data_IF_580563533571
#
_entry.id   IF_580563533571
#
_cell.length_a   1.000
_cell.length_b   1.000
_cell.length_c   1.000
_cell.angle_alpha   90.00
_cell.angle_beta   90.00
_cell.angle_gamma   90.00
#
_symmetry.space_group_name_H-M   'P 1'
#
loop_
_entity.id
_entity.type
_entity.pdbx_description
1 polymer ?
#
# COMPACT_ATOMS: atom_id res chain seq x y z
N UNK A 1 7.54 3.21 17.21
CA UNK A 1 6.57 2.65 16.15
C UNK A 1 7.06 2.43 14.93
N UNK A 2 7.40 3.55 14.10
CA UNK A 2 7.52 3.97 12.22
C UNK A 2 8.93 3.48 12.28
N UNK A 3 9.85 3.49 12.98
CA UNK A 3 11.12 2.50 12.94
C UNK A 3 11.27 1.55 13.10
N UNK A 4 10.48 0.85 13.84
CA UNK A 4 10.27 -0.89 13.68
C UNK A 4 10.18 -0.90 12.41
N UNK A 5 8.68 -0.51 12.09
CA UNK A 5 8.02 -0.96 10.65
C UNK A 5 8.65 -0.47 9.38
N UNK A 6 9.84 0.64 9.31
CA UNK A 6 10.58 0.47 8.18
C UNK A 6 12.01 -0.23 8.13
N UNK A 7 12.23 -0.72 9.66
CA UNK A 7 13.64 -1.54 9.63
C UNK A 7 12.69 -3.20 8.99
N UNK A 8 11.34 -3.36 9.40
CA UNK A 8 10.38 -4.28 9.06
C UNK A 8 10.72 -4.35 7.78
N UNK A 9 9.82 -3.61 7.11
CA UNK A 9 10.10 -3.33 5.63
C UNK A 9 11.39 -3.61 4.68
N UNK A 10 12.82 -2.65 5.38
CA UNK A 10 13.86 -3.22 4.84
C UNK A 10 14.49 -4.38 4.94
N UNK A 11 14.26 -4.96 6.13
CA UNK A 11 14.73 -6.21 6.30
C UNK A 11 14.06 -7.48 5.73
N UNK A 12 13.07 -7.18 5.12
CA UNK A 12 11.79 -8.12 4.39
C UNK A 12 12.55 -8.10 3.00
N UNK A 13 13.52 -7.15 2.47
CA UNK A 13 13.78 -7.55 1.21
C UNK A 13 14.83 -8.30 1.42
N UNK A 14 15.35 -9.11 2.71
CA UNK A 14 16.20 -10.38 2.24
C UNK A 14 15.66 -11.27 1.53
N UNK A 15 14.39 -11.59 1.90
CA UNK A 15 13.86 -12.81 1.31
C UNK A 15 13.55 -12.64 -0.41
N UNK A 16 14.24 -13.48 -1.18
CA UNK A 16 14.22 -13.25 -3.06
C UNK A 16 12.44 -13.12 -3.59
N UNK A 17 12.96 -12.28 -4.26
CA UNK A 17 11.29 -11.43 -4.92
C UNK A 17 10.44 -10.95 -4.25
N UNK A 18 10.97 -10.93 -3.15
CA UNK A 18 9.97 -10.45 -1.71
C UNK A 18 9.14 -8.99 -2.74
N UNK A 19 7.85 -8.83 -2.06
CA UNK A 19 7.15 -7.86 -1.96
C UNK A 19 6.65 -7.21 -0.60
N UNK A 20 6.63 -5.74 -0.84
CA UNK A 20 6.51 -4.83 0.36
C UNK A 20 5.66 -3.98 -0.13
N UNK A 21 4.22 -3.99 0.77
CA UNK A 21 3.13 -3.02 0.62
C UNK A 21 3.10 -2.53 1.47
N UNK A 22 2.84 -0.76 1.80
CA UNK A 22 2.55 -0.53 2.94
C UNK A 22 1.71 0.50 3.01
N UNK A 23 0.80 0.79 3.80
CA UNK A 23 -0.53 2.19 4.18
C UNK A 23 0.39 2.76 4.96
N UNK A 24 0.65 3.78 5.00
CA UNK A 24 1.90 4.77 5.78
C UNK A 24 0.36 6.15 6.38
N UNK A 25 1.06 6.24 7.20
CA UNK A 25 0.49 7.51 8.15
C UNK A 25 1.47 8.48 8.53
N UNK A 26 1.84 9.66 8.06
CA UNK A 26 2.27 10.66 8.36
C UNK A 26 3.46 10.31 7.67
N UNK A 27 3.69 9.85 6.02
CA UNK A 27 5.14 9.73 5.47
C UNK A 27 6.34 9.07 5.94
N UNK A 28 6.34 8.05 7.23
CA UNK A 28 7.27 7.86 7.79
C UNK A 28 8.03 6.89 7.27
N UNK A 29 7.76 6.30 6.39
CA UNK A 29 8.34 5.45 5.44
C UNK A 29 9.13 5.60 4.06
N UNK A 30 8.44 6.58 3.60
CA UNK A 30 8.58 8.02 2.32
C UNK A 30 10.35 6.93 2.18
N UNK A 31 11.66 7.45 2.93
CA UNK A 31 13.12 7.56 3.00
C UNK A 31 13.84 6.16 2.53
N UNK A 32 12.85 5.16 3.30
CA UNK A 32 13.06 3.55 3.47
C UNK A 32 12.25 3.09 2.31
N UNK A 33 11.26 3.45 1.44
CA UNK A 33 10.46 3.12 0.02
C UNK A 33 11.30 3.56 -0.68
N UNK A 34 12.05 4.46 -1.05
CA UNK A 34 12.74 5.48 -2.29
C UNK A 34 14.27 4.45 -1.91
N UNK A 35 14.36 4.19 -0.98
CA UNK A 35 15.96 3.89 -0.78
C UNK A 35 15.96 2.04 -1.47
N UNK A 36 14.82 1.47 -1.08
CA UNK A 36 14.41 -0.21 -1.74
C UNK A 36 14.14 0.19 -3.09
N UNK A 37 14.17 1.45 -3.82
CA UNK A 37 13.88 1.38 -5.07
C UNK A 37 12.22 1.67 -5.90
N UNK A 38 11.93 1.16 -4.48
CA UNK A 38 10.29 1.58 -4.33
C UNK A 38 9.35 2.71 -4.82
N UNK A 39 8.20 2.94 -5.02
CA UNK A 39 6.95 4.03 -5.31
C UNK A 39 6.81 4.08 -4.65
N UNK A 40 6.82 5.60 -3.75
CA UNK A 40 5.67 6.21 -2.47
C UNK A 40 4.73 6.68 -3.30
N UNK A 41 3.74 7.00 -2.72
CA UNK A 41 2.25 7.94 -3.50
C UNK A 41 1.75 8.64 -2.01
N UNK A 42 1.81 9.76 -2.55
CA UNK A 42 0.62 10.61 -1.46
C UNK A 42 -0.61 10.64 -2.51
N UNK A 43 -1.58 9.76 -1.19
CA UNK A 43 -3.16 9.88 -1.86
C UNK A 43 -3.76 11.17 -0.98
N UNK A 44 -3.62 11.59 -0.68
CA UNK A 44 -4.44 13.17 0.64
C UNK A 44 -3.62 14.27 0.24
N UNK A 45 -2.10 14.10 -0.15
CA UNK A 45 -1.62 15.27 -0.54
C UNK A 45 -2.13 16.63 -1.94
N UNK A 46 -1.96 17.67 -1.66
CA UNK A 46 -2.06 18.90 -2.58
C UNK A 46 -1.03 18.57 -3.24
N UNK A 47 -0.33 17.58 -4.07
CA UNK A 47 0.88 17.41 -5.27
C UNK A 47 0.95 18.49 -6.21
N UNK A 48 1.74 19.17 -6.48
CA UNK A 48 2.49 19.07 -8.17
C UNK A 48 2.07 18.53 -9.04
N UNK A 49 1.88 19.14 -9.68
CA UNK A 49 0.68 18.28 -11.17
C UNK A 49 1.49 17.19 -11.69
N UNK A 50 2.73 17.36 -11.44
CA UNK A 50 3.62 16.13 -12.12
C UNK A 50 3.89 14.77 -11.31
N UNK A 51 3.56 15.22 -10.13
CA UNK A 51 3.82 13.84 -9.55
C UNK A 51 2.79 12.91 -8.92
N UNK A 52 1.66 13.23 -9.14
CA UNK A 52 -0.06 12.92 -8.55
C UNK A 52 -0.05 11.65 -8.85
N UNK A 53 -0.29 10.61 -8.02
CA UNK A 53 -1.38 9.27 -7.99
C UNK A 53 -2.17 9.44 -9.04
N UNK A 54 -2.79 9.20 -9.95
CA UNK A 54 -3.99 8.97 -10.87
C UNK A 54 -4.16 7.29 -10.92
N UNK A 55 -5.77 7.24 -10.24
CA UNK A 55 -6.04 6.11 -10.58
C UNK A 55 -7.27 5.50 -11.45
N UNK A 56 -7.01 4.67 -12.00
CA UNK A 56 -7.87 4.33 -12.90
C UNK A 56 -8.98 3.21 -12.82
N UNK A 57 -10.01 2.80 -12.43
CA UNK A 57 -10.43 1.92 -11.35
C UNK A 57 -11.68 1.02 -12.52
N UNK A 58 -11.96 1.28 -13.86
CA UNK A 58 -12.29 0.80 -14.83
C UNK A 58 -11.81 0.23 -15.60
N UNK A 59 -10.35 0.70 -15.78
CA UNK A 59 -9.93 0.35 -17.26
C UNK A 59 -9.58 -1.11 -17.83
N UNK A 60 -9.92 -2.12 -16.74
CA UNK A 60 -9.80 -3.31 -16.35
C UNK A 60 -11.36 -4.28 -17.01
N UNK A 61 -12.30 -3.17 -17.12
CA UNK A 61 -13.73 -3.87 -17.30
C UNK A 61 -14.09 -4.39 -18.32
N UNK A 62 -13.41 -4.73 -19.21
CA UNK A 62 -13.28 -5.67 -20.71
C UNK A 62 -13.40 -7.24 -19.80
N UNK A 63 -13.16 -6.99 -18.70
CA UNK A 63 -12.69 -8.80 -18.28
C UNK A 63 -13.91 -8.66 -17.18
N UNK A 64 -14.29 -9.84 -17.71
CA UNK A 64 -15.65 -9.78 -16.89
C UNK A 64 -15.42 -9.81 -15.10
N UNK A 65 -14.52 -10.37 -14.69
CA UNK A 65 -14.16 -10.30 -13.05
C UNK A 65 -14.07 -9.25 -12.87
N UNK A 66 -13.20 -8.48 -13.47
CA UNK A 66 -13.21 -6.88 -13.33
C UNK A 66 -14.09 -6.19 -13.09
N UNK A 67 -15.20 -6.36 -13.94
CA UNK A 67 -16.49 -5.68 -14.35
C UNK A 67 -17.11 -5.56 -12.95
N UNK A 68 -17.43 -7.25 -12.89
CA UNK A 68 -18.27 -7.68 -11.87
C UNK A 68 -17.69 -7.02 -10.13
N UNK A 69 -16.46 -6.78 -10.11
CA UNK A 69 -15.42 -5.62 -9.26
C UNK A 69 -16.51 -4.38 -9.41
N UNK A 70 -15.87 -3.85 -10.62
CA UNK A 70 -16.18 -2.39 -10.83
C UNK A 70 -17.92 -2.08 -10.12
N UNK A 71 -18.40 -3.11 -10.72
CA UNK A 71 -20.25 -3.22 -10.44
C UNK A 71 -20.60 -2.43 -9.02
N UNK A 72 -19.86 -3.53 -8.31
CA UNK A 72 -20.07 -3.96 -6.56
C UNK A 72 -19.55 -2.59 -5.78
N UNK A 73 -17.83 -2.16 -6.27
CA UNK A 73 -16.96 -1.01 -5.83
C UNK A 73 -18.08 0.92 -6.46
N UNK A 74 -18.98 0.52 -7.44
CA UNK A 74 -19.93 1.41 -7.77
C UNK A 74 -21.31 1.54 -6.88
N UNK A 75 -21.45 -0.08 -6.80
CA UNK A 75 -22.85 0.16 -5.54
C UNK A 75 -22.18 0.97 -4.32
N UNK A 76 -21.21 0.25 -3.58
CA UNK A 76 -20.78 1.31 -2.29
C UNK A 76 -20.79 2.37 -2.81
N UNK A 77 -19.88 3.06 -3.82
CA UNK A 77 -20.08 4.84 -3.96
C UNK A 77 -21.00 5.49 -3.66
N UNK A 78 -22.31 4.83 -4.93
CA UNK A 78 -23.69 5.09 -4.24
C UNK A 78 -24.47 5.39 -3.29
N UNK A 79 -24.02 3.83 -2.49
CA UNK A 79 -24.62 3.84 -1.44
C UNK A 79 -24.36 4.64 -0.14
N UNK A 80 -23.05 5.10 0.06
CA UNK A 80 -22.65 6.34 0.66
C UNK A 80 -23.03 7.81 0.23
N UNK A 81 -23.28 7.81 -1.11
CA UNK A 81 -23.84 8.86 -1.97
C UNK A 81 -25.41 8.93 -1.38
N UNK A 82 -25.71 8.22 -0.55
CA UNK A 82 -27.71 8.19 -0.38
C UNK A 82 -28.40 7.82 -1.15
N UNK A 83 -27.80 6.74 -2.14
CA UNK A 83 -28.52 6.09 -3.52
C UNK A 83 -29.34 4.97 -2.80
N UNK A 84 -30.24 4.59 -2.97
CA UNK A 84 -30.91 3.56 -2.13
C UNK A 84 -30.91 2.48 -3.86
N UNK A 85 -30.27 1.00 -3.41
CA UNK A 85 -29.67 0.61 -4.15
C UNK A 85 -30.97 -0.58 -4.64
N UNK A 86 -31.77 -0.59 -5.92
CA UNK A 86 -32.53 -1.45 -5.93
C UNK A 86 -32.33 -2.30 -7.18
N UNK A 87 -32.73 -3.55 -8.05
CA UNK A 87 -32.22 -4.23 -8.66
C UNK A 87 -32.35 -3.44 -9.92
N UNK A 88 -33.20 -2.62 -10.21
CA UNK A 88 -33.28 -2.03 -11.23
C UNK A 88 -31.78 -0.78 -11.34
N UNK A 89 -31.48 -0.20 -10.31
CA UNK A 89 -30.09 0.00 -10.32
C UNK A 89 -29.14 -0.83 -10.73
N UNK A 90 -28.77 -1.55 -10.04
CA UNK A 90 -27.74 -2.53 -10.12
C UNK A 90 -27.48 -2.89 -12.02
N UNK A 91 -28.88 -3.36 -12.42
CA UNK A 91 -28.84 -3.15 -13.82
C UNK A 91 -28.61 -2.58 -14.86
N UNK A 92 -28.99 -1.25 -14.10
CA UNK A 92 -28.33 0.20 -15.60
C UNK A 92 -26.90 0.40 -14.91
N UNK A 93 -26.29 -0.22 -13.71
CA UNK A 93 -24.84 -0.35 -13.52
C UNK A 93 -23.93 -0.84 -14.86
N UNK A 94 -24.80 -2.36 -14.52
CA UNK A 94 -24.08 -3.38 -15.09
C UNK A 94 -23.85 -3.18 -16.74
N UNK A 95 -25.61 -2.27 -17.20
CA UNK A 95 -25.45 -2.03 -18.91
C UNK A 95 -24.07 -1.11 -19.57
N UNK A 96 -24.35 -0.06 -17.99
CA UNK A 96 -23.53 1.04 -18.65
C UNK A 96 -21.75 0.54 -18.73
N UNK A 97 -21.70 -0.43 -17.86
CA UNK A 97 -20.28 -0.72 -17.65
C UNK A 97 -19.59 -1.57 -18.69
N UNK A 98 -21.17 -2.48 -18.82
CA UNK A 98 -21.51 -3.18 -20.31
C UNK A 98 -20.78 -2.60 -21.41
N UNK A 99 -21.75 -1.64 -21.92
CA UNK A 99 -21.18 -0.73 -23.09
C UNK A 99 -19.89 0.17 -23.15
N UNK A 100 -19.45 0.68 -21.63
CA UNK A 100 -18.38 1.40 -21.50
C UNK A 100 -17.03 0.17 -21.94
N UNK A 101 -16.81 -1.03 -21.50
CA UNK A 101 -16.17 -1.97 -21.94
C UNK A 101 -15.71 -1.92 -23.22
N UNK A 102 -16.29 -1.75 -24.09
CA UNK A 102 -16.06 -1.58 -25.64
C UNK A 102 -15.14 -0.48 -26.03
N UNK A 103 -15.40 0.59 -24.97
CA UNK A 103 -14.56 1.57 -25.59
C UNK A 103 -12.96 1.56 -25.18
N UNK A 104 -12.20 2.82 -25.80
CA UNK A 104 -10.79 2.40 -25.31
C UNK A 104 -10.51 2.83 -24.01
N UNK A 105 -9.39 2.57 -23.79
CA UNK A 105 -9.07 2.51 -22.21
C UNK A 105 -9.29 3.66 -21.24
N UNK A 106 -8.44 4.73 -22.01
CA UNK A 106 -8.81 5.83 -22.15
C UNK A 106 -9.89 6.55 -21.58
N UNK A 107 -11.19 6.16 -22.28
CA UNK A 107 -12.47 6.43 -21.73
C UNK A 107 -13.06 5.47 -20.84
N UNK A 108 -12.35 4.64 -20.00
CA UNK A 108 -13.24 3.83 -19.35
C UNK A 108 -12.98 4.15 -17.78
N UNK A 109 -13.58 5.93 -17.57
CA UNK A 109 -13.51 6.76 -16.59
C UNK A 109 -14.94 6.43 -15.90
N UNK A 110 -14.86 6.95 -14.24
CA UNK A 110 -15.92 7.52 -13.98
C UNK A 110 -16.80 8.13 -14.57
N UNK A 111 -16.40 9.47 -15.44
CA UNK A 111 -16.83 10.18 -16.06
C UNK A 111 -17.44 9.76 -17.23
N UNK A 112 -16.62 8.82 -17.88
CA UNK A 112 -17.45 8.04 -19.12
C UNK A 112 -18.42 7.44 -19.12
N UNK A 113 -18.77 6.66 -17.65
CA UNK A 113 -19.49 5.72 -17.14
C UNK A 113 -20.98 6.63 -17.35
N UNK A 114 -20.67 8.03 -16.68
CA UNK A 114 -21.87 8.97 -16.60
C UNK A 114 -22.83 9.02 -17.71
N UNK A 115 -21.29 9.07 -18.62
CA UNK A 115 -22.31 9.48 -20.28
C UNK A 115 -23.31 8.43 -20.45
N UNK A 116 -22.88 7.35 -20.40
CA UNK A 116 -23.50 6.01 -20.55
C UNK A 116 -25.41 5.78 -19.16
N UNK A 117 -24.88 6.15 -18.42
CA UNK A 117 -25.95 6.09 -17.45
C UNK A 117 -27.07 6.89 -17.66
N UNK A 118 -28.26 6.35 -17.75
CA UNK A 118 -29.81 7.46 -18.25
C UNK A 118 -30.22 8.03 -16.71
N UNK A 119 -29.97 7.16 -15.38
CA UNK A 119 -30.50 8.29 -13.92
C UNK A 119 -29.57 9.42 -13.91
N UNK A 120 -30.72 10.49 -13.90
CA UNK A 120 -29.96 11.88 -13.45
C UNK A 120 -29.27 11.92 -11.88
N UNK A 121 -29.98 10.77 -11.28
CA UNK A 121 -29.17 10.38 -9.84
C UNK A 121 -28.28 9.67 -9.56
N UNK A 122 -28.17 8.60 -10.73
CA UNK A 122 -26.79 8.36 -10.33
C UNK A 122 -25.62 9.07 -11.24
N UNK A 123 -25.90 9.79 -11.87
CA UNK A 123 -25.24 11.23 -12.25
C UNK A 123 -24.75 11.38 -11.07
N UNK A 124 -25.37 12.39 -11.12
CA UNK A 124 -25.57 13.43 -9.58
C UNK A 124 -24.85 12.93 -8.51
N UNK A 125 -24.77 11.60 -8.38
CA UNK A 125 -24.69 10.97 -6.73
C UNK A 125 -22.57 10.69 -7.34
N UNK A 126 -22.35 10.35 -9.11
CA UNK A 126 -20.77 9.94 -9.11
C UNK A 126 -20.23 11.27 -9.54
N UNK A 127 -21.01 12.95 -9.53
CA UNK A 127 -20.65 13.52 -10.07
C UNK A 127 -19.28 14.14 -9.16
N UNK A 128 -18.92 13.48 -7.55
CA UNK A 128 -17.91 14.25 -6.58
C UNK A 128 -16.99 13.68 -7.23
N UNK A 129 -16.71 12.08 -7.91
CA UNK A 129 -15.63 11.37 -8.62
C UNK A 129 -15.46 11.36 -9.98
N UNK A 130 -16.21 12.57 -10.40
CA UNK A 130 -15.62 12.58 -12.02
C UNK A 130 -15.14 13.80 -12.07
N UNK A 131 -14.27 13.69 -13.46
CA UNK A 131 -13.25 15.00 -13.97
C UNK A 131 -14.34 16.29 -13.48
N UNK A 132 -13.28 17.34 -12.84
CA UNK A 132 -13.41 18.46 -11.99
C UNK A 132 -14.16 18.08 -10.81
N UNK A 133 -14.96 17.08 -10.18
CA UNK A 133 -15.30 17.19 -9.06
C UNK A 133 -14.15 16.70 -7.80
N UNK A 134 -14.58 16.78 -6.67
CA UNK A 134 -13.50 16.75 -5.49
C UNK A 134 -12.38 15.62 -5.47
N UNK A 135 -12.57 14.87 -5.60
CA UNK A 135 -12.51 13.43 -5.83
C UNK A 135 -11.40 13.09 -7.12
N UNK A 136 -12.45 13.31 -8.46
CA UNK A 136 -11.92 13.03 -9.56
C UNK A 136 -10.62 12.45 -10.23
N UNK A 137 -10.13 13.93 -9.77
CA UNK A 137 -8.28 13.75 -9.85
C UNK A 137 -7.73 12.68 -9.72
N UNK A 138 -8.02 12.00 -8.72
CA UNK A 138 -7.90 10.30 -7.87
C UNK A 138 -7.93 9.12 -8.44
N UNK A 139 -9.68 9.67 -8.95
CA UNK A 139 -10.14 8.37 -9.12
C UNK A 139 -10.73 7.96 -10.56
N UNK A 140 -10.36 9.48 -11.29
CA UNK A 140 -11.33 9.43 -12.96
C UNK A 140 -9.91 9.38 -14.13
N UNK A 141 -9.07 8.96 -13.61
CA UNK A 141 -7.70 9.49 -14.63
C UNK A 141 -8.16 8.17 -16.12
N UNK A 142 -7.44 9.31 -17.02
CA UNK A 142 -7.51 8.32 -18.77
C UNK A 142 -6.39 7.39 -18.07
N UNK A 143 -5.56 7.48 -17.68
CA UNK A 143 -4.05 6.89 -17.18
C UNK A 143 -3.64 6.17 -15.66
N UNK A 144 -3.73 5.09 -15.57
CA UNK A 144 -3.45 4.58 -14.00
C UNK A 144 -1.76 4.96 -13.89
N UNK A 145 -1.62 6.04 -13.11
CA UNK A 145 0.20 6.37 -12.35
C UNK A 145 0.27 5.32 -10.92
N UNK A 146 -0.57 4.31 -10.59
CA UNK A 146 -0.33 3.59 -9.59
C UNK A 146 1.47 2.46 -9.55
N UNK A 147 1.94 2.48 -10.80
CA UNK A 147 3.57 1.81 -10.61
C UNK A 147 3.25 0.16 -10.09
N UNK A 148 4.17 -0.04 -10.60
CA UNK A 148 4.23 -1.89 -10.16
C UNK A 148 5.56 -1.87 -9.65
N UNK A 149 6.12 -1.38 -8.71
CA UNK A 149 7.19 -1.81 -8.64
C UNK A 149 6.68 -2.87 -6.87
N UNK A 150 7.93 -3.45 -6.61
CA UNK A 150 7.86 -4.65 -5.62
C UNK A 150 7.56 -4.21 -4.17
N UNK A 151 8.39 -2.72 -4.04
CA UNK A 151 8.10 -1.98 -3.00
C UNK A 151 6.94 -1.11 -3.48
N UNK A 152 5.63 -0.83 -2.66
CA UNK A 152 5.16 0.40 -2.80
C UNK A 152 4.56 0.89 -0.73
N UNK A 153 4.59 2.02 -1.16
CA UNK A 153 3.76 2.77 0.00
C UNK A 153 2.72 3.59 -0.26
N UNK A 154 2.00 4.10 0.27
CA UNK A 154 0.93 4.92 0.35
C UNK A 154 0.77 5.12 1.32
N UNK A 155 0.83 6.73 1.03
CA UNK A 155 0.49 8.08 2.56
C UNK A 155 -0.80 8.26 2.13
N UNK A 156 -1.50 7.74 3.61
CA UNK A 156 -3.20 8.25 3.62
C UNK A 156 -3.43 8.66 4.34
N UNK A 157 -2.64 9.91 5.00
CA UNK A 157 -3.19 10.51 6.04
C UNK A 157 -4.11 11.88 5.72
N UNK A 158 -3.46 12.40 4.58
CA UNK A 158 -4.66 13.45 3.65
C UNK A 158 -5.74 12.87 2.90
N UNK A 159 -6.10 11.36 3.32
CA UNK A 159 -7.39 10.56 2.30
C UNK A 159 -7.65 10.34 3.72
N UNK A 160 -7.52 9.67 4.26
CA UNK A 160 -8.56 9.46 6.03
C UNK A 160 -9.55 10.72 6.41
N UNK A 161 -10.33 10.26 6.22
CA UNK A 161 -11.93 10.92 6.86
C UNK A 161 -12.03 11.57 5.44
N UNK A 162 -11.98 11.85 4.47
CA UNK A 162 -12.63 12.32 3.45
C UNK A 162 -13.76 11.22 2.85
N UNK A 163 -14.83 11.25 2.14
CA UNK A 163 -15.27 11.07 1.47
C UNK A 163 -15.23 9.68 0.40
N UNK A 164 -13.74 10.08 -0.08
CA UNK A 164 -13.20 9.45 -1.24
C UNK A 164 -12.30 8.29 -0.25
N UNK A 165 -12.28 8.47 0.67
CA UNK A 165 -11.19 7.40 1.37
C UNK A 165 -11.55 5.62 1.53
N UNK A 166 -13.25 5.33 1.39
CA UNK A 166 -13.12 4.24 1.45
C UNK A 166 -13.26 3.34 -0.05
N UNK A 167 -13.63 4.58 -1.12
CA UNK A 167 -13.32 3.82 -2.42
C UNK A 167 -12.16 3.69 -3.13
N UNK A 168 -11.32 4.52 -2.35
CA UNK A 168 -9.77 4.88 -2.90
C UNK A 168 -9.14 3.67 -1.89
N UNK A 169 -9.50 3.29 -1.29
CA UNK A 169 -8.92 1.87 -0.50
C UNK A 169 -9.55 0.62 -0.63
N UNK A 170 -10.51 0.63 -1.27
CA UNK A 170 -11.29 -0.56 -1.57
C UNK A 170 -10.30 -0.46 -3.11
N UNK A 171 -10.28 -0.15 -3.86
CA UNK A 171 -9.50 0.14 -5.34
C UNK A 171 -7.81 0.13 -4.80
N UNK A 172 -7.34 0.38 -4.03
CA UNK A 172 -5.92 -0.28 -3.71
C UNK A 172 -5.93 -1.45 -3.35
N UNK A 173 -6.57 -1.82 -2.50
CA UNK A 173 -6.78 -3.04 -1.73
C UNK A 173 -6.86 -4.22 -3.13
N UNK A 174 -7.83 -3.94 -4.16
CA UNK A 174 -8.11 -4.90 -5.14
C UNK A 174 -6.68 -5.05 -6.36
N UNK A 175 -6.68 -4.11 -6.27
CA UNK A 175 -4.76 -3.81 -7.13
C UNK A 175 -4.16 -4.31 -6.56
N UNK A 176 -3.46 -4.23 -4.66
CA UNK A 176 -2.96 -5.41 -4.11
C UNK A 176 -3.20 -6.92 -4.00
N UNK A 177 -4.53 -7.01 -3.94
CA UNK A 177 -4.85 -8.15 -4.13
C UNK A 177 -4.25 -9.32 -5.00
N UNK A 178 -4.84 -8.70 -6.21
CA UNK A 178 -3.86 -9.09 -7.62
C UNK A 178 -2.65 -9.80 -7.50
N UNK A 179 -1.46 -8.59 -6.87
CA UNK A 179 -0.14 -8.92 -6.74
C UNK A 179 0.15 -10.31 -5.87
N UNK A 180 -0.93 -10.55 -5.08
CA UNK A 180 -0.52 -12.31 -4.17
C UNK A 180 -0.70 -13.55 -4.66
N UNK A 181 0.26 -13.61 -5.58
CA UNK A 181 0.77 -14.79 -6.41
C UNK A 181 1.24 -15.80 -5.44
N UNK A 182 1.53 -15.69 -4.93
CA UNK A 182 2.57 -16.73 -3.52
C UNK A 182 3.95 -16.50 -3.16
N UNK A 183 4.33 -15.33 -3.57
CA UNK A 183 5.96 -14.41 -3.42
C UNK A 183 5.92 -14.05 -2.03
N UNK A 184 7.34 -14.30 -1.20
CA UNK A 184 6.79 -13.86 -0.15
C UNK A 184 7.13 -12.15 0.10
N UNK A 185 5.27 -11.76 0.73
CA UNK A 185 4.82 -10.23 0.45
C UNK A 185 5.11 -9.66 1.86
N UNK A 186 5.21 -8.85 1.96
CA UNK A 186 4.74 -7.71 3.50
C UNK A 186 3.61 -7.21 3.28
N UNK A 187 2.60 -7.26 4.22
CA UNK A 187 1.76 -6.27 4.24
C UNK A 187 1.41 -5.32 5.32
N UNK A 188 1.96 -3.96 5.49
CA UNK A 188 2.05 -3.01 6.64
C UNK A 188 1.20 -2.10 6.67
N UNK A 189 0.31 -1.90 7.75
CA UNK A 189 -0.76 -1.29 7.71
C UNK A 189 -0.75 -0.57 9.13
N UNK A 190 -0.29 1.34 8.81
CA UNK A 190 0.04 1.95 9.86
C UNK A 190 -1.45 3.01 10.22
N UNK A 191 -1.58 3.16 11.47
CA UNK A 191 -3.00 3.60 12.13
C UNK A 191 -4.41 3.21 11.14
N UNK A 192 -4.33 1.82 10.52
CA UNK A 192 -5.22 0.92 10.18
C UNK A 192 -6.58 1.37 10.48
N UNK A 193 -6.79 1.58 11.94
CA UNK A 193 -7.97 1.22 12.70
C UNK A 193 -8.68 2.72 12.15
N UNK A 194 -8.32 3.54 11.93
CA UNK A 194 -8.85 4.88 11.01
C UNK A 194 -9.96 4.64 9.88
N UNK A 195 -9.30 3.62 8.60
CA UNK A 195 -9.99 2.92 8.14
C UNK A 195 -11.18 1.97 8.65
N UNK A 196 -11.31 1.46 9.75
CA UNK A 196 -12.03 0.49 10.06
C UNK A 196 -13.63 1.15 10.87
N UNK A 197 -13.49 2.10 10.51
CA UNK A 197 -14.50 2.74 11.12
C UNK A 197 -15.73 2.61 9.77
N UNK A 198 -15.12 2.29 9.17
CA UNK A 198 -15.93 1.79 7.79
C UNK A 198 -16.23 0.10 7.85
N UNK A 199 -17.40 -0.32 7.98
CA UNK A 199 -17.96 -1.37 8.06
C UNK A 199 -17.36 -2.68 7.15
N UNK A 200 -17.18 -2.05 5.63
CA UNK A 200 -17.48 -2.45 4.43
C UNK A 200 -15.66 -3.68 4.53
N UNK A 201 -14.98 -2.10 4.82
CA UNK A 201 -13.38 -2.20 5.20
C UNK A 201 -13.16 -3.16 6.31
N UNK A 202 -14.00 -2.75 7.43
CA UNK A 202 -13.73 -4.04 8.51
C UNK A 202 -13.50 -5.48 7.98
N UNK A 203 -14.82 -5.49 7.25
CA UNK A 203 -14.95 -6.81 6.54
C UNK A 203 -13.86 -7.37 5.87
N UNK A 204 -13.56 -7.10 4.95
CA UNK A 204 -12.83 -7.10 3.69
C UNK A 204 -10.87 -7.26 4.74
N UNK A 205 -10.76 -6.50 5.56
CA UNK A 205 -9.80 -6.75 6.37
C UNK A 205 -9.85 -7.83 7.20
N UNK A 206 -10.97 -8.37 8.02
CA UNK A 206 -10.77 -9.79 8.44
C UNK A 206 -11.05 -10.75 7.59
N UNK A 207 -11.45 -10.67 6.69
CA UNK A 207 -11.37 -11.44 5.30
C UNK A 207 -9.81 -12.02 5.19
N UNK A 208 -9.31 -10.85 4.86
CA UNK A 208 -7.45 -11.09 4.76
C UNK A 208 -7.05 -11.75 5.48
N UNK A 209 -7.73 -11.34 6.65
CA UNK A 209 -6.49 -11.69 7.95
C UNK A 209 -6.83 -13.48 8.02
N UNK A 210 -7.57 -13.76 7.69
CA UNK A 210 -7.60 -15.58 7.71
C UNK A 210 -7.06 -15.60 6.16
N UNK A 211 -7.30 -15.01 5.54
CA UNK A 211 -6.72 -15.93 3.80
C UNK A 211 -6.05 -15.53 3.03
N UNK A 212 -4.90 -14.19 3.76
CA UNK A 212 -3.92 -13.84 3.09
C UNK A 212 -2.30 -15.24 3.21
N UNK A 213 -2.06 -15.33 5.02
CA UNK A 213 -1.24 -16.71 5.08
C UNK A 213 -1.18 -17.87 4.02
N UNK A 214 -2.45 -18.14 3.18
CA UNK A 214 -2.35 -19.02 1.90
C UNK A 214 -1.92 -18.66 0.74
N UNK A 215 -1.63 -17.23 0.92
CA UNK A 215 -0.74 -16.49 0.08
C UNK A 215 0.40 -16.63 -0.41
N UNK A 216 1.05 -16.25 1.15
CA UNK A 216 2.17 -16.27 1.75
C UNK A 216 2.49 -14.62 2.34
N UNK A 217 1.67 -14.29 2.60
CA UNK A 217 1.16 -12.64 3.02
C UNK A 217 1.66 -12.72 4.11
N UNK A 218 2.86 -12.02 5.01
CA UNK A 218 2.55 -11.76 6.13
C UNK A 218 1.82 -10.15 6.59
N UNK A 219 0.57 -10.11 7.53
CA UNK A 219 0.66 -8.64 7.86
C UNK A 219 0.81 -8.07 8.94
N UNK A 220 1.26 -6.92 9.24
CA UNK A 220 1.53 -6.16 10.44
C UNK A 220 0.61 -5.07 10.64
N UNK A 221 -0.23 -5.10 11.49
CA UNK A 221 -0.96 -3.96 11.92
C UNK A 221 -0.44 -2.97 13.20
N UNK A 222 -0.47 -2.08 12.82
CA UNK A 222 -0.02 -0.76 14.13
C UNK A 222 -0.68 0.11 14.22
N UNK A 223 -1.15 0.74 15.57
CA UNK A 223 -1.98 1.36 16.00
C UNK A 223 -1.23 2.34 16.94
N UNK A 224 -1.58 3.88 17.47
CA UNK A 224 -1.00 4.34 18.53
C UNK A 224 -1.69 3.92 19.74
N UNK A 225 -3.05 3.86 19.90
CA UNK A 225 -4.09 3.19 20.92
C UNK A 225 -4.88 2.19 21.08
N UNK A 226 -4.04 0.84 22.16
CA UNK A 226 -5.00 -0.08 21.86
C UNK A 226 -6.07 -0.03 22.54
N UNK A 227 -6.72 1.55 23.07
CA UNK A 227 -8.37 1.23 23.27
C UNK A 227 -9.36 1.37 21.83
N UNK A 228 -8.24 2.17 20.92
CA UNK A 228 -9.30 2.13 19.59
C UNK A 228 -9.32 0.78 18.71
N UNK A 229 -8.11 0.36 18.82
CA UNK A 229 -8.12 -1.57 18.23
C UNK A 229 -9.71 -2.12 19.46
N UNK A 230 -9.73 -1.79 20.30
CA UNK A 230 -10.37 -2.86 21.25
C UNK A 230 -12.20 -2.38 20.59
N UNK A 231 -11.99 -0.45 20.91
CA UNK A 231 -13.04 -0.05 20.55
C UNK A 231 -14.03 -0.66 18.76
N UNK A 232 -12.74 -1.22 17.55
CA UNK A 232 -12.87 -1.73 16.67
C UNK A 232 -13.97 -3.07 16.14
N UNK A 233 -15.02 -3.03 15.66
CA UNK A 233 -15.92 -4.67 15.43
C UNK A 233 -14.55 -5.40 14.68
N UNK A 234 -13.27 -5.25 14.48
CA UNK A 234 -12.48 -6.35 14.54
C UNK A 234 -11.24 -6.55 15.15
N UNK A 235 -11.43 -6.21 16.66
CA UNK A 235 -10.80 -6.11 17.49
C UNK A 235 -10.42 -7.83 17.99
N UNK A 236 -11.31 -8.67 18.01
CA UNK A 236 -11.68 -10.47 18.14
C UNK A 236 -10.40 -11.26 17.37
N UNK A 237 -10.86 -10.46 16.01
CA UNK A 237 -10.29 -11.11 14.37
C UNK A 237 -8.52 -10.66 14.70
N UNK A 238 -8.35 -9.88 15.18
CA UNK A 238 -7.13 -9.00 15.57
C UNK A 238 -6.07 -9.40 16.50
N UNK A 239 -6.97 -9.55 17.21
CA UNK A 239 -6.43 -10.29 19.21
C UNK A 239 -5.70 -12.27 18.13
N UNK A 240 -7.21 -12.77 17.68
CA UNK A 240 -7.01 -14.14 17.19
C UNK A 240 -6.10 -14.48 15.90
N UNK A 241 -5.68 -13.50 14.87
CA UNK A 241 -5.13 -13.61 13.85
C UNK A 241 -3.78 -13.33 13.92
N UNK A 242 -3.17 -12.33 15.15
CA UNK A 242 -2.31 -11.88 15.22
C UNK A 242 -1.23 -12.22 16.15
N UNK A 243 -0.31 -13.76 16.49
CA UNK A 243 0.10 -14.61 17.55
C UNK A 243 1.42 -13.53 18.03
N UNK A 244 1.79 -12.71 17.02
CA UNK A 244 2.73 -12.08 17.50
C UNK A 244 2.59 -10.47 17.72
N UNK A 245 2.67 -10.12 19.07
CA UNK A 245 2.55 -8.71 19.77
C UNK A 245 3.60 -7.61 20.24
N UNK A 246 3.71 -7.01 19.44
CA UNK A 246 4.99 -5.84 19.99
C UNK A 246 4.40 -4.81 20.57
N UNK A 247 4.72 -4.74 21.85
CA UNK A 247 3.89 -3.53 22.87
C UNK A 247 5.37 -2.42 22.89
N UNK A 248 4.99 -1.24 22.78
CA UNK A 248 5.87 -0.16 23.01
C UNK A 248 5.77 0.42 24.50
N UNK A 249 7.14 1.03 25.15
CA UNK A 249 6.72 1.52 26.24
C UNK A 249 5.79 2.61 26.35
N UNK A 250 5.04 1.97 27.97
CA UNK A 250 4.17 3.40 28.43
C UNK A 250 3.64 3.15 29.71
N UNK A 251 4.25 4.24 30.04
CA UNK A 251 4.74 4.63 31.97
C UNK A 251 2.98 4.55 32.52
N UNK A 252 2.30 5.14 31.65
CA UNK A 252 0.52 4.87 32.24
C UNK A 252 0.04 3.53 32.02
N UNK A 253 1.10 2.18 31.70
CA UNK A 253 0.18 1.51 31.46
C UNK A 253 -0.35 0.26 32.93
N UNK A 254 0.23 0.48 33.88
CA UNK A 254 -0.03 0.47 35.40
C UNK A 254 -1.58 0.90 35.57
N UNK A 255 -1.99 2.22 34.78
CA UNK A 255 -3.35 2.80 35.66
C UNK A 255 -4.34 1.70 35.21
N UNK A 256 -5.27 1.29 36.19
CA UNK A 256 -6.24 0.67 35.97
C UNK A 256 -7.04 0.17 34.64
N UNK A 257 -7.17 1.77 34.29
CA UNK A 257 -8.24 1.69 32.93
C UNK A 257 -7.09 1.02 31.76
N UNK A 258 -6.12 1.58 31.96
CA UNK A 258 -5.28 1.06 30.69
C UNK A 258 -5.13 -0.47 31.27
N UNK A 259 -4.73 -0.90 32.18
CA UNK A 259 -4.01 -2.17 32.41
C UNK A 259 -5.29 -3.22 32.15
N UNK A 260 -6.68 -2.50 32.22
CA UNK A 260 -8.13 -3.56 32.02
C UNK A 260 -7.69 -3.98 29.98
N UNK A 261 -7.45 -2.89 29.52
CA UNK A 261 -6.89 -2.92 28.04
C UNK A 261 -5.58 -3.80 27.52
N UNK A 262 -4.55 -3.96 28.01
CA UNK A 262 -3.43 -5.04 28.21
C UNK A 262 -3.86 -6.16 28.70
N UNK A 263 -4.52 -6.55 29.34
CA UNK A 263 -5.12 -7.79 29.93
C UNK A 263 -5.95 -8.32 28.98
N UNK A 264 -6.96 -7.76 27.98
CA UNK A 264 -8.03 -8.29 26.76
C UNK A 264 -7.19 -8.37 25.81
N UNK A 265 -5.92 -8.10 25.31
CA UNK A 265 -4.76 -8.13 24.65
C UNK A 265 -3.83 -9.57 25.08
N UNK A 266 -4.16 -10.19 26.46
CA UNK A 266 -3.30 -11.25 26.91
C UNK A 266 -1.86 -10.57 27.59
N UNK A 267 -1.90 -9.84 28.13
CA UNK A 267 -0.61 -9.44 29.37
C UNK A 267 -1.35 -9.71 30.52
N UNK A 268 -0.30 -10.27 31.13
CA UNK A 268 -0.41 -10.26 32.58
C UNK A 268 0.16 -9.29 33.33
N UNK A 269 0.01 -9.25 34.63
CA UNK A 269 0.31 -7.99 35.41
C UNK A 269 1.93 -7.67 35.28
N UNK A 270 2.33 -8.88 35.37
CA UNK A 270 3.99 -8.64 35.72
C UNK A 270 4.34 -7.97 34.07
N UNK A 271 3.84 -8.65 32.94
CA UNK A 271 4.16 -8.01 31.68
C UNK A 271 3.58 -6.60 31.58
N UNK A 272 2.45 -5.73 31.94
CA UNK A 272 1.93 -4.93 32.27
C UNK A 272 3.63 -3.94 32.87
N UNK A 273 3.41 -4.72 33.65
CA UNK A 273 4.81 -3.70 34.66
C UNK A 273 6.01 -3.38 34.07
N UNK A 274 6.59 -4.47 33.10
CA UNK A 274 7.71 -4.34 32.16
C UNK A 274 7.43 -3.44 31.08
N UNK A 275 6.08 -3.50 30.35
CA UNK A 275 6.22 -2.50 29.36
C UNK A 275 5.73 -1.00 30.15
N UNK A 276 5.37 -0.60 31.52
CA UNK A 276 5.15 0.68 32.08
C UNK A 276 6.54 1.40 32.30
N UNK A 277 7.75 0.11 32.73
CA UNK A 277 9.09 0.45 33.07
C UNK A 277 10.08 0.65 32.21
N UNK A 278 9.13 0.29 30.25
CA UNK A 278 10.47 0.10 29.77
C UNK A 278 11.03 1.17 29.04
N UNK A 279 11.80 1.83 28.56
CA UNK A 279 12.59 2.97 27.96
C UNK A 279 11.74 3.18 27.01
N UNK A 280 11.34 4.33 26.93
CA UNK A 280 10.66 5.10 25.61
C UNK A 280 11.91 5.41 24.38
N UNK A 281 11.20 4.86 22.94
CA UNK A 281 11.63 4.74 22.07
C UNK A 281 13.12 3.90 22.10
N UNK A 282 12.88 2.95 23.07
CA UNK A 282 14.67 1.95 23.15
C UNK A 282 13.86 0.96 22.93
N UNK A 283 12.66 0.64 23.96
CA UNK A 283 12.51 -0.96 24.53
C UNK A 283 11.35 -1.24 23.88
N UNK A 284 11.33 -2.51 23.36
CA UNK A 284 10.31 -3.37 22.80
C UNK A 284 9.80 -4.43 23.46
N UNK A 285 8.65 -4.96 23.98
CA UNK A 285 8.27 -5.73 24.41
C UNK A 285 7.15 -7.13 23.21
N UNK A 286 8.22 -7.79 22.89
CA UNK A 286 7.50 -8.80 22.38
C UNK A 286 6.80 -9.55 22.84
N UNK A 287 5.43 -9.94 22.72
CA UNK A 287 4.81 -11.63 22.71
C UNK A 287 5.14 -11.90 21.69
N UNK A 288 5.20 -13.60 22.21
CA UNK A 288 4.88 -14.13 20.99
C UNK A 288 4.40 -15.95 21.48
N UNK A 289 3.90 -17.14 20.35
CA UNK A 289 3.75 -18.15 20.86
C UNK A 289 5.04 -18.91 21.06
N UNK A 290 6.30 -18.07 20.89
CA UNK A 290 7.45 -19.20 20.81
C UNK A 290 8.69 -17.92 22.55
N UNK A 291 7.67 -17.51 23.10
CA UNK A 291 7.75 -16.98 24.50
C UNK A 291 7.73 -15.75 24.26
N UNK A 292 8.27 -14.54 25.70
CA UNK A 292 8.06 -13.63 25.75
C UNK A 292 9.36 -12.40 26.04
N UNK A 293 9.54 -11.73 25.47
CA UNK A 293 11.09 -10.84 25.61
C UNK A 293 10.79 -9.19 25.53
N UNK A 294 11.91 -8.56 26.43
CA UNK A 294 11.89 -7.37 26.15
C UNK A 294 13.06 -7.56 25.25
N UNK A 295 13.00 -6.32 24.04
CA UNK A 295 14.59 -6.07 23.59
C UNK A 295 14.45 -4.33 22.92
N UNK A 296 15.53 -4.33 22.78
CA UNK A 296 16.43 -3.51 22.69
C UNK A 296 16.48 -2.88 21.08
N UNK A 297 15.67 -1.66 20.55
CA UNK A 297 16.26 -1.49 18.92
C UNK A 297 17.53 -0.73 18.60
N UNK A 298 19.01 -0.94 18.79
CA UNK A 298 19.95 -0.99 18.89
C UNK A 298 20.32 -0.59 17.39
N UNK A 299 19.88 0.88 16.73
CA UNK A 299 20.26 0.74 15.24
C UNK A 299 21.57 2.06 15.32
N UNK A 300 22.23 1.13 14.38
CA UNK A 300 23.18 2.84 14.27
C UNK A 300 22.77 3.58 12.89
N UNK A 301 23.97 4.47 12.89
CA UNK A 301 23.59 5.95 11.95
C UNK A 301 22.59 5.83 10.64
N UNK A 302 23.14 4.65 9.90
CA UNK A 302 23.11 4.30 8.65
C UNK A 302 21.30 3.79 8.80
N UNK A 303 21.07 2.83 9.11
CA UNK A 303 19.57 2.76 9.63
C UNK A 303 18.39 3.64 9.59
N UNK A 304 18.93 4.55 11.08
CA UNK A 304 18.33 5.28 11.58
C UNK A 304 18.15 6.66 10.34
N UNK A 305 18.96 6.54 9.54
CA UNK A 305 19.06 7.60 8.56
C UNK A 305 17.49 7.32 7.60
N UNK A 306 17.52 5.93 7.22
CA UNK A 306 15.99 5.23 6.28
C UNK A 306 14.77 5.15 7.56
N UNK A 307 15.33 4.85 8.63
CA UNK A 307 14.12 4.41 9.41
C UNK A 307 13.49 5.39 10.27
N UNK A 308 13.91 6.55 10.67
CA UNK A 308 14.04 7.57 11.37
C UNK A 308 13.57 8.77 10.58
N UNK A 309 13.53 8.81 9.76
CA UNK A 309 12.99 9.81 8.14
C UNK A 309 12.46 10.39 8.50
N UNK A 310 11.25 10.78 9.05
CA UNK A 310 10.06 11.29 9.15
C UNK A 310 9.68 12.70 9.12
N UNK A 311 10.60 13.93 10.04
CA UNK A 311 10.36 14.78 10.04
C UNK A 311 10.03 15.85 8.88
N UNK A 312 9.94 16.93 9.20
CA UNK A 312 9.91 18.07 7.66
C UNK A 312 10.99 18.28 7.10
N UNK A 313 11.83 18.41 7.42
CA UNK A 313 13.08 19.16 6.97
C UNK A 313 13.43 17.70 6.37
N UNK A 314 13.43 15.94 6.81
CA UNK A 314 13.59 15.07 5.76
C UNK A 314 13.08 15.06 4.40
N UNK A 315 11.44 15.06 4.64
CA UNK A 315 10.55 15.36 3.25
C UNK A 315 11.14 16.50 2.49
N UNK A 316 11.81 17.58 2.84
CA UNK A 316 11.92 18.61 2.49
C UNK A 316 13.05 18.51 1.24
N UNK A 317 13.95 17.54 2.41
CA UNK A 317 15.63 17.32 1.71
C UNK A 317 14.80 15.75 0.40
N UNK A 318 13.82 15.28 0.85
CA UNK A 318 13.41 13.97 -0.08
C UNK A 318 13.01 14.76 -1.38
N UNK A 319 12.25 15.64 -1.11
CA UNK A 319 11.94 16.37 -2.48
C UNK A 319 12.74 17.15 -3.30
N UNK A 320 13.85 17.70 -2.43
CA UNK A 320 14.91 18.39 -3.30
C UNK A 320 15.42 17.21 -4.13
N UNK A 321 15.96 16.48 -3.84
CA UNK A 321 16.59 14.93 -4.03
C UNK A 321 15.99 14.63 -4.80
N UNK A 322 14.74 14.11 -5.09
CA UNK A 322 13.98 14.05 -6.68
C UNK A 322 13.76 15.12 -7.63
N UNK A 323 13.52 16.15 -6.72
CA UNK A 323 13.75 17.33 -8.24
C UNK A 323 14.97 17.45 -9.17
N UNK A 324 16.21 17.53 -8.16
CA UNK A 324 17.13 17.09 -8.91
C UNK A 324 17.58 15.88 -9.54
N UNK A 325 16.48 14.92 -9.48
CA UNK A 325 16.63 13.44 -10.85
C UNK A 325 17.52 12.76 -10.11
N UNK A 326 17.51 12.79 -9.05
CA UNK A 326 18.23 11.34 -7.57
C UNK A 326 17.40 10.23 -7.63
N UNK A 327 16.36 10.26 -7.85
CA UNK A 327 15.29 8.51 -7.90
C UNK A 327 16.12 7.46 -8.29
N UNK A 328 16.64 6.86 -9.46
CA UNK A 328 17.08 6.31 -9.80
C UNK A 328 18.31 5.91 -9.23
N UNK A 329 19.60 7.11 -8.15
CA UNK A 329 20.34 6.71 -7.05
C UNK A 329 19.97 7.16 -5.99
N UNK A 330 18.71 7.52 -5.59
CA UNK A 330 18.26 7.70 -4.11
C UNK A 330 19.03 7.53 -3.08
N UNK A 331 19.15 5.92 -2.85
CA UNK A 331 19.87 5.41 -2.04
C UNK A 331 21.41 6.33 -1.53
N UNK A 332 22.32 6.62 -2.74
CA UNK A 332 23.58 6.96 -2.57
C UNK A 332 23.71 8.59 -2.08
N UNK A 333 22.34 9.19 -2.99
CA UNK A 333 22.07 10.53 -3.10
C UNK A 333 21.79 10.86 -1.21
N UNK A 334 21.00 10.32 -1.03
CA UNK A 334 19.82 10.57 0.70
C UNK A 334 21.63 9.99 1.78
N UNK A 335 22.03 9.19 1.44
CA UNK A 335 23.38 9.11 2.43
C UNK A 335 24.36 9.87 2.18
N UNK A 336 24.82 10.74 1.39
CA UNK A 336 25.60 11.49 1.17
C UNK A 336 24.70 12.91 1.89
N UNK A 337 23.17 13.11 1.62
CA UNK A 337 22.42 14.26 2.24
C UNK A 337 22.63 13.88 3.39
N UNK A 338 22.94 13.15 4.42
CA UNK A 338 23.24 12.94 5.76
C UNK A 338 24.08 13.01 6.59
N UNK A 339 25.65 12.97 5.93
CA UNK A 339 26.69 13.04 6.16
C UNK A 339 27.25 11.38 6.50
N UNK A 340 26.55 10.86 5.29
CA UNK A 340 27.18 9.44 5.43
C UNK A 340 28.00 9.02 4.25
N UNK A 341 28.61 9.91 3.50
CA UNK A 341 29.36 9.03 2.26
C UNK A 341 30.11 8.16 2.28
N UNK A 342 31.04 7.50 3.55
CA UNK A 342 31.48 6.11 3.62
C UNK A 342 30.99 5.44 3.71
N UNK A 343 29.33 5.08 4.20
CA UNK A 343 28.50 4.29 3.12
C UNK A 343 27.58 4.06 1.94
N UNK A 344 27.46 5.07 1.54
CA UNK A 344 26.98 5.43 0.13
C UNK A 344 28.84 5.07 -0.44
N UNK A 345 30.17 5.44 -0.46
CA UNK A 345 30.92 4.62 -1.14
C UNK A 345 30.62 3.45 -1.22
N UNK A 346 30.54 2.15 -0.65
CA UNK A 346 30.21 1.10 -0.46
C UNK A 346 29.33 0.04 -1.48
N UNK A 347 28.18 1.57 -1.73
CA UNK A 347 27.43 1.08 -2.66
C UNK A 347 28.00 0.53 -4.55
N UNK A 348 27.63 -0.36 -4.67
CA UNK A 348 28.19 -0.43 -6.03
C UNK A 348 27.42 0.89 -7.29
N UNK A 349 28.26 0.62 -8.15
CA UNK A 349 27.56 2.40 -8.90
C UNK A 349 26.56 1.13 -10.34
N UNK A 350 25.42 1.52 -10.16
CA UNK A 350 24.28 0.97 -10.74
C UNK A 350 24.66 0.98 -12.01
N UNK A 351 25.53 1.60 -12.77
CA UNK A 351 25.65 1.68 -13.98
C UNK A 351 26.33 0.32 -14.65
N UNK A 352 27.28 0.07 -13.82
CA UNK A 352 27.81 -1.17 -13.91
C UNK A 352 27.61 -2.65 -13.83
N UNK A 353 26.24 -2.88 -13.03
CA UNK A 353 25.42 -4.06 -12.45
C UNK A 353 23.95 -4.02 -13.92
N UNK A 354 23.78 -2.80 -14.67
CA UNK A 354 22.82 -2.94 -15.50
C UNK A 354 23.52 -3.49 -16.88
N UNK A 355 24.55 -3.37 -17.34
CA UNK A 355 25.92 -3.71 -18.10
C UNK A 355 25.67 -4.89 -17.98
N UNK A 356 26.02 -5.56 -17.17
CA UNK A 356 25.97 -7.21 -16.42
C UNK A 356 24.71 -7.80 -16.49
N UNK A 357 23.21 -7.32 -16.98
CA UNK A 357 22.38 -7.78 -16.35
C UNK A 357 21.70 -8.03 -17.84
N UNK A 358 22.39 -7.60 -18.73
CA UNK A 358 21.84 -7.35 -20.41
C UNK A 358 21.92 -9.12 -21.10
N UNK A 359 21.06 -10.06 -20.95
CA UNK A 359 21.39 -10.84 -21.77
C UNK A 359 22.07 -10.65 -23.17
N UNK A 360 22.76 -11.51 -23.48
CA UNK A 360 23.29 -11.48 -24.80
C UNK A 360 22.25 -12.12 -25.81
N UNK A 361 21.34 -11.41 -26.33
CA UNK A 361 20.22 -11.58 -27.22
C UNK A 361 20.63 -11.10 -28.61
N UNK A 362 21.44 -11.13 -29.02
CA UNK A 362 21.47 -10.33 -30.45
C UNK A 362 22.89 -11.12 -31.55
N UNK A 363 22.72 -12.22 -30.57
CA UNK A 363 23.56 -13.01 -32.24
C UNK A 363 22.94 -14.56 -32.61
N UNK A 364 21.67 -14.12 -33.14
CA UNK A 364 21.39 -15.14 -33.45
C UNK A 364 19.78 -15.20 -34.51
N UNK A 365 20.31 -14.62 -35.43
CA UNK A 365 19.79 -14.46 -37.14
C UNK A 365 20.10 -14.30 -38.07
N UNK A 366 20.89 -15.71 -38.07
CA UNK A 366 21.52 -16.13 -39.57
C UNK A 366 20.82 -17.25 -40.08
N UNK A 367 19.62 -16.92 -40.26
CA UNK A 367 18.76 -17.62 -41.77
C UNK A 367 19.12 -17.11 -42.53
N UNK A 368 19.93 -17.71 -43.23
CA UNK A 368 19.99 -18.09 -44.91
C UNK A 368 19.14 -19.23 -45.41
N UNK A 369 18.79 -18.02 -46.36
CA UNK A 369 17.38 -18.64 -47.28
C UNK A 369 18.25 -19.62 -48.54
N UNK A 370 18.01 -20.83 -48.21
CA UNK A 370 18.46 -21.74 -49.96
C UNK A 370 17.29 -21.63 -50.82
N UNK A 371 17.48 -21.12 -51.85
CA UNK A 371 16.25 -20.78 -52.72
C UNK A 371 16.69 -22.54 -53.86
N UNK A 372 14.94 -22.87 -54.27
CA UNK A 372 14.97 -23.43 -55.54
C UNK A 372 16.25 -24.34 -56.09
N UNK A 373 15.62 -25.48 -56.28
CA UNK A 373 16.02 -26.09 -58.03
C UNK A 373 15.92 -27.53 -57.66
N UNK A 374 15.33 -28.55 -58.89
CA UNK A 374 15.01 -29.46 -58.85
C UNK A 374 14.41 -31.14 -58.66
N UNK A 375 13.28 -31.01 -59.27
CA UNK A 375 13.05 -32.17 -60.44
C UNK A 375 13.11 -33.37 -59.84
N UNK A 376 11.82 -33.92 -60.18
CA UNK A 376 11.37 -35.15 -61.09
C UNK A 376 12.50 -36.81 -60.32
N UNK A 377 11.23 -37.71 -60.74
CA UNK A 377 11.37 -38.83 -61.49
C UNK A 377 11.66 -40.20 -60.26
N UNK A 378 10.41 -40.37 -59.73
CA UNK A 378 10.17 -42.14 -60.27
C UNK A 378 8.81 -42.67 -58.80
#
# INVERSE_FOLDING_TARGET
KSVLLALMALQFRRYPKSQVFVFDFGGSIRASTLAMGGDWQDLGGALSDDASVSLQPLAGIHHTPERAWAADWLVDILTREGVTITPEVKEHIWSALTSLASAPVEERTITGLTVLLQSSALKQALRPYCVGGAHGRLLDAETERLGEASVQAFETEGLVGTKAAPAVLAYLFHRIEARFDGRPTLLIIDEGWRALDDGDFAGKIKEWLKTLRKKNVSVVFSSQSLADIEASPIAPVLVESCPTRIFLANERGIEPQIASVYRQFGLNDRQIEIVARATPKRDYYCQSRRGNRLFELGLGHVALAFCAASDTAAHALIDELIRDGARPYFLKAWLNANDLAWAADLIPDLMNVIDQSAPAAAEATGITNPSSEEEVSS
#
